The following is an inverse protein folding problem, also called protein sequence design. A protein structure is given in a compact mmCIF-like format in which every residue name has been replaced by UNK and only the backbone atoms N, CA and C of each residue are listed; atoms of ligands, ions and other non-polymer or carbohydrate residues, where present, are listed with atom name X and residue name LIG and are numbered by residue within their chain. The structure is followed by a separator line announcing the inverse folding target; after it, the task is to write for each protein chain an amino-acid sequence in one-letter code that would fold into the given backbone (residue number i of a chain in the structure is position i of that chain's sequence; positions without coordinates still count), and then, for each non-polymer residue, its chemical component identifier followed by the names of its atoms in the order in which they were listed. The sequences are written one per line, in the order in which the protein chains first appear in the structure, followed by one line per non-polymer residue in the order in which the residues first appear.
data_IF_531851751886
#
_entry.id   IF_531851751886
#
_cell.length_a   1.000
_cell.length_b   1.000
_cell.length_c   1.000
_cell.angle_alpha   90.00
_cell.angle_beta   90.00
_cell.angle_gamma   90.00
#
_symmetry.space_group_name_H-M   'P 1'
#
loop_
_entity.id
_entity.type
_entity.pdbx_description
1 polymer ?
#
# COMPACT_ATOMS: atom_id res chain seq x y z
N UNK A 1 -0.11 -4.96 10.38
CA UNK A 1 0.32 -4.74 12.03
C UNK A 1 2.48 -5.22 11.81
N UNK A 2 2.99 -6.00 11.57
CA UNK A 2 4.63 -6.47 11.41
C UNK A 2 4.96 -5.08 9.90
N UNK A 3 4.60 -5.03 8.98
CA UNK A 3 5.32 -3.69 8.48
C UNK A 3 5.53 -2.32 8.87
N UNK A 4 4.27 -2.12 9.69
CA UNK A 4 3.89 -0.85 10.19
C UNK A 4 5.02 -1.02 11.34
N UNK A 5 4.62 -1.75 12.16
CA UNK A 5 6.38 -1.79 13.43
C UNK A 5 7.52 -1.44 13.03
N UNK A 6 8.20 -2.47 11.73
CA UNK A 6 9.40 -2.40 11.01
C UNK A 6 9.27 -1.13 10.43
N UNK A 7 8.71 -0.57 10.15
CA UNK A 7 8.67 1.28 9.73
C UNK A 7 8.79 2.24 10.98
N UNK A 8 8.49 1.48 12.07
CA UNK A 8 8.80 2.63 13.86
C UNK A 8 7.65 2.48 14.17
N UNK A 9 6.49 2.38 13.66
CA UNK A 9 5.42 2.84 13.94
C UNK A 9 5.10 2.10 16.10
N UNK A 10 4.75 3.00 16.99
CA UNK A 10 4.61 2.41 17.76
C UNK A 10 3.06 1.23 18.16
N UNK A 11 2.79 0.67 19.07
CA UNK A 11 1.94 -0.36 19.13
C UNK A 11 0.42 0.54 18.72
N UNK A 12 -0.31 -0.59 18.02
CA UNK A 12 -1.88 0.19 18.05
C UNK A 12 -2.59 -0.51 19.59
N UNK A 13 -3.94 -0.10 19.52
CA UNK A 13 -5.22 -0.87 20.03
C UNK A 13 -5.83 -1.55 18.58
N UNK A 14 -5.46 -2.71 19.29
CA UNK A 14 -6.46 -3.66 18.22
C UNK A 14 -8.05 -3.84 18.56
N UNK A 15 -8.74 -3.89 17.46
CA UNK A 15 -10.38 -4.12 17.46
C UNK A 15 -10.73 -4.66 16.59
N UNK A 16 -11.56 -6.05 17.07
CA UNK A 16 -12.71 -6.60 16.02
C UNK A 16 -14.04 -5.50 15.88
N UNK A 17 -13.86 -4.28 14.71
CA UNK A 17 -15.21 -3.87 14.23
C UNK A 17 -16.81 -5.07 14.24
N UNK A 18 -16.62 -6.23 14.44
CA UNK A 18 -17.83 -6.98 13.64
C UNK A 18 -17.75 -7.06 12.39
N UNK A 19 -17.26 -6.53 11.60
CA UNK A 19 -16.84 -6.81 10.00
C UNK A 19 -15.43 -6.54 9.15
N UNK A 20 -15.00 -6.51 10.42
CA UNK A 20 -13.10 -6.51 10.11
C UNK A 20 -12.46 -5.72 11.14
N UNK A 21 -11.46 -5.55 11.10
CA UNK A 21 -10.67 -5.35 12.16
C UNK A 21 -9.91 -3.43 11.79
N UNK A 22 -9.86 -3.18 13.13
CA UNK A 22 -9.38 -1.98 13.12
C UNK A 22 -7.69 -1.82 13.83
N UNK A 23 -6.94 -1.30 13.72
CA UNK A 23 -5.60 -0.43 14.13
C UNK A 23 -5.52 0.85 14.78
N UNK A 24 -5.99 0.69 15.77
CA UNK A 24 -5.89 1.98 16.12
C UNK A 24 -4.61 2.80 16.73
N UNK A 25 -4.40 3.86 15.67
CA UNK A 25 -2.45 4.48 16.29
C UNK A 25 -3.10 5.75 16.81
N UNK A 26 -2.67 5.94 17.82
CA UNK A 26 -2.24 7.48 18.14
C UNK A 26 -1.47 7.90 17.76
N UNK A 27 -1.56 9.58 17.16
CA UNK A 27 -0.81 10.35 16.13
C UNK A 27 -1.44 11.65 16.98
N UNK A 28 -0.14 13.16 16.55
CA UNK A 28 -0.34 14.26 17.29
C UNK A 28 -0.25 15.29 16.07
N UNK A 29 -0.93 14.68 14.71
CA UNK A 29 -1.00 15.86 13.45
C UNK A 29 -1.93 16.72 13.69
N UNK A 30 -1.50 18.12 13.03
CA UNK A 30 -2.56 19.31 12.95
C UNK A 30 -3.33 18.67 11.66
N UNK A 31 -4.68 19.13 11.78
CA UNK A 31 -5.43 19.22 11.30
C UNK A 31 -5.33 20.01 10.16
N UNK A 32 -4.76 20.38 8.96
CA UNK A 32 -4.50 20.47 7.83
C UNK A 32 -4.36 19.90 6.42
N UNK A 33 -4.49 20.50 5.29
CA UNK A 33 -4.28 19.74 4.32
C UNK A 33 -3.06 18.89 3.72
N UNK A 34 -1.98 19.37 4.07
CA UNK A 34 -1.02 19.24 3.77
C UNK A 34 -1.03 17.11 4.78
N UNK A 35 -1.09 17.81 5.70
CA UNK A 35 -1.16 16.21 6.54
C UNK A 35 -2.68 15.19 6.22
N UNK A 36 -3.31 16.13 6.19
CA UNK A 36 -4.88 14.75 5.48
C UNK A 36 -4.23 14.14 4.05
N UNK A 37 -3.56 14.81 3.29
CA UNK A 37 -3.27 14.39 1.53
C UNK A 37 -1.91 13.46 2.52
N UNK A 38 -1.24 13.31 3.28
CA UNK A 38 -0.26 12.23 4.09
C UNK A 38 -0.80 11.10 4.34
N UNK A 39 -1.96 11.40 4.90
CA UNK A 39 -2.42 10.31 5.52
C UNK A 39 -3.51 9.52 4.57
N UNK A 40 -3.93 10.50 3.69
CA UNK A 40 -4.27 9.72 2.71
C UNK A 40 -3.69 9.13 1.51
N UNK A 41 -2.45 9.37 1.16
CA UNK A 41 -1.39 8.86 0.62
C UNK A 41 -0.69 7.49 1.45
N UNK A 42 -0.76 7.59 2.94
CA UNK A 42 -0.50 6.59 3.87
C UNK A 42 -1.58 5.15 3.10
N UNK A 43 -2.77 5.74 3.66
CA UNK A 43 -3.47 4.65 3.59
C UNK A 43 -3.51 4.11 2.32
N UNK A 44 -3.24 4.69 1.18
CA UNK A 44 -3.04 4.54 -0.36
C UNK A 44 -2.64 3.48 -0.27
N UNK A 45 -0.87 3.69 0.46
CA UNK A 45 0.31 2.49 0.22
C UNK A 45 -0.26 0.83 1.04
N UNK A 46 -0.83 1.72 2.12
CA UNK A 46 -1.47 0.31 2.79
C UNK A 46 -2.45 -0.58 1.78
N UNK A 47 -3.38 0.08 1.65
CA UNK A 47 -3.70 -0.36 0.58
C UNK A 47 -3.20 -1.59 -0.92
N UNK A 48 -2.69 -0.62 -1.50
CA UNK A 48 -1.70 -1.27 -2.51
C UNK A 48 -0.83 -2.61 -2.06
N UNK A 49 -0.15 -2.63 -0.70
CA UNK A 49 0.33 -3.11 -0.60
C UNK A 49 -0.37 -4.75 0.36
N UNK A 50 -1.19 -4.63 0.55
CA UNK A 50 -1.70 -5.35 1.53
C UNK A 50 -3.47 -5.95 1.56
N UNK A 51 -4.09 -4.93 0.11
CA UNK A 51 -5.22 -5.74 -0.02
C UNK A 51 -5.58 -6.40 -1.48
N UNK A 52 -6.31 -7.49 -1.05
CA UNK A 52 -6.63 -8.87 -1.85
C UNK A 52 -7.70 -8.59 -2.33
N UNK A 53 -8.27 -9.95 -2.92
CA UNK A 53 -9.81 -10.22 -3.14
C UNK A 53 -10.72 -10.66 -1.71
N UNK A 54 -10.02 -10.86 -1.00
CA UNK A 54 -10.40 -11.17 0.34
C UNK A 54 -10.88 -10.02 1.57
N UNK A 55 -9.84 -9.08 1.05
CA UNK A 55 -9.48 -8.09 2.45
C UNK A 55 -9.20 -6.72 1.51
N UNK A 56 -9.95 -5.62 2.42
CA UNK A 56 -9.21 -4.32 1.80
C UNK A 56 -9.52 -3.70 2.64
N UNK A 57 -8.10 -2.27 2.51
CA UNK A 57 -7.92 -1.63 3.37
C UNK A 57 -8.71 -0.24 2.89
N UNK A 58 -9.45 0.25 4.09
CA UNK A 58 -10.61 1.61 3.80
C UNK A 58 -9.41 2.34 3.83
N UNK A 59 -9.62 3.10 2.79
CA UNK A 59 -9.00 3.89 2.40
C UNK A 59 -9.80 5.13 2.73
N UNK A 60 -11.21 5.34 2.74
CA UNK A 60 -11.26 6.54 3.26
C UNK A 60 -10.99 7.24 4.50
N UNK A 61 -10.97 6.92 5.29
CA UNK A 61 -10.48 7.08 6.96
C UNK A 61 -9.43 8.07 7.11
N UNK A 62 -9.25 8.73 5.83
CA UNK A 62 -7.92 9.79 6.33
C UNK A 62 -8.77 11.35 6.84
N UNK A 63 -9.61 11.72 7.01
CA UNK A 63 -10.23 13.16 7.36
C UNK A 63 -10.04 12.98 8.80
N UNK A 64 -10.53 13.68 9.58
CA UNK A 64 -9.97 14.07 11.32
C UNK A 64 -11.74 14.11 11.85
N UNK A 65 -12.46 14.00 10.52
CA UNK A 65 -14.01 14.15 11.09
C UNK A 65 -14.55 12.91 10.66
N UNK A 66 -14.05 11.79 11.16
CA UNK A 66 -14.42 10.35 10.37
C UNK A 66 -14.65 9.82 12.13
N UNK A 67 -16.19 9.42 11.82
CA UNK A 67 -16.56 9.13 13.47
C UNK A 67 -16.35 7.77 13.15
N UNK A 68 -16.14 7.08 14.31
CA UNK A 68 -15.58 6.05 14.29
C UNK A 68 -16.83 5.02 15.25
N UNK A 69 -17.07 3.61 15.57
CA UNK A 69 -17.92 3.18 16.12
C UNK A 69 -17.25 2.88 17.61
N UNK A 70 -18.28 2.95 18.64
CA UNK A 70 -18.16 2.81 20.28
C UNK A 70 -17.96 1.04 20.26
N UNK A 71 -16.50 0.67 20.76
CA UNK A 71 -16.71 -0.69 20.95
C UNK A 71 -17.35 -1.07 21.64
N UNK A 72 -17.87 -2.29 22.12
CA UNK A 72 -18.57 -3.05 22.84
C UNK A 72 -19.85 -2.90 22.55
N UNK A 73 -20.50 -2.23 21.12
CA UNK A 73 -21.60 -2.35 20.73
C UNK A 73 -21.96 -3.61 19.60
N UNK A 74 -23.77 -3.97 19.49
CA UNK A 74 -23.68 -5.17 18.05
C UNK A 74 -23.55 -4.10 16.49
N UNK A 75 -23.09 -4.65 15.92
CA UNK A 75 -22.77 -4.33 14.70
C UNK A 75 -24.02 -4.40 14.24
N UNK A 76 -24.83 -3.75 13.65
CA UNK A 76 -26.34 -3.77 12.64
C UNK A 76 -26.03 -3.15 11.17
N UNK A 77 -25.23 -3.60 10.71
CA UNK A 77 -24.72 -3.06 9.59
C UNK A 77 -25.34 -3.99 8.63
N UNK A 78 -26.39 -4.31 7.55
CA UNK A 78 -26.84 -5.06 6.89
C UNK A 78 -27.94 -5.79 7.34
N UNK A 79 -28.15 -7.10 6.87
CA UNK A 79 -29.56 -7.89 7.34
C UNK A 79 -28.34 -9.10 8.04
N UNK A 80 -29.08 -9.65 9.16
CA UNK A 80 -28.52 -10.48 10.10
C UNK A 80 -28.73 -12.31 9.12
N UNK A 81 -27.51 -12.47 9.03
CA UNK A 81 -27.77 -14.01 7.89
C UNK A 81 -26.43 -14.98 8.33
N UNK A 82 -26.67 -15.81 8.42
CA UNK A 82 -25.48 -17.01 8.79
C UNK A 82 -24.43 -16.65 7.94
N UNK A 83 -24.22 -16.11 6.97
CA UNK A 83 -22.78 -15.86 6.79
C UNK A 83 -22.66 -14.59 7.08
N UNK A 84 -23.16 -13.12 7.36
CA UNK A 84 -22.76 -12.34 8.00
C UNK A 84 -23.87 -11.71 9.42
N UNK A 85 -23.49 -12.66 10.43
CA UNK A 85 -24.34 -12.53 11.37
C UNK A 85 -24.38 -11.03 12.12
N UNK A 86 -24.62 -10.18 12.83
CA UNK A 86 -24.62 -9.29 13.80
C UNK A 86 -23.93 -9.78 14.89
N UNK A 87 -23.07 -9.10 15.06
CA UNK A 87 -21.86 -9.66 16.08
C UNK A 87 -21.44 -8.21 16.81
N UNK A 88 -21.50 -8.27 18.15
CA UNK A 88 -20.10 -7.26 19.33
C UNK A 88 -19.31 -7.02 18.47
N UNK A 89 -19.19 -5.89 18.49
CA UNK A 89 -17.30 -5.18 18.13
C UNK A 89 -16.76 -5.45 19.59
N UNK A 90 -15.41 -5.45 19.33
CA UNK A 90 -14.97 -5.60 20.62
C UNK A 90 -13.21 -5.17 20.52
N UNK A 91 -12.70 -4.45 21.51
CA UNK A 91 -10.84 -4.25 21.78
C UNK A 91 -10.41 -5.46 22.37
N UNK A 92 -9.37 -6.24 21.50
CA UNK A 92 -8.81 -7.61 21.77
C UNK A 92 -8.09 -7.10 22.14
N UNK A 93 -6.30 -6.04 22.05
CA UNK A 93 -5.82 -5.37 22.53
C UNK A 93 -5.28 -4.26 22.77
N UNK A 94 -5.31 -3.67 23.80
CA UNK A 94 -4.12 -2.38 24.32
C UNK A 94 -3.17 -2.45 24.61
N UNK A 95 -1.99 -1.94 24.64
CA UNK A 95 -0.74 -1.94 24.71
C UNK A 95 -0.79 -1.19 25.76
N UNK A 96 0.62 -1.57 26.75
CA UNK A 96 0.96 -1.20 28.21
C UNK A 96 0.58 0.41 28.33
N UNK A 97 1.40 0.88 26.96
CA UNK A 97 1.63 2.44 27.19
C UNK A 97 0.66 2.23 25.51
N UNK A 98 -0.12 4.04 25.68
CA UNK A 98 -0.56 4.08 24.38
C UNK A 98 0.47 5.56 24.11
N UNK A 99 1.60 5.35 22.64
CA UNK A 99 2.61 6.34 22.78
C UNK A 99 2.30 6.91 21.75
N UNK A 100 2.52 8.33 20.97
CA UNK A 100 2.04 8.97 19.58
C UNK A 100 3.24 8.42 18.78
N UNK A 101 2.59 7.78 17.34
CA UNK A 101 3.93 7.63 16.49
C UNK A 101 4.42 8.81 16.00
N UNK A 102 5.35 9.25 15.60
CA UNK A 102 5.61 10.33 14.86
C UNK A 102 5.54 10.46 13.25
N UNK A 103 4.85 11.58 13.31
CA UNK A 103 4.66 11.98 11.98
C UNK A 103 5.33 11.72 10.38
N UNK A 104 6.59 12.01 10.92
CA UNK A 104 7.53 11.33 9.97
C UNK A 104 7.63 10.04 9.31
N UNK A 105 6.87 8.83 10.51
CA UNK A 105 6.96 7.14 9.75
C UNK A 105 5.70 7.40 8.89
N UNK A 106 4.45 8.05 8.87
CA UNK A 106 3.44 8.48 8.26
C UNK A 106 4.23 8.67 6.91
N UNK A 107 4.93 10.00 6.86
CA UNK A 107 5.40 10.50 5.89
C UNK A 107 6.17 9.85 5.00
N UNK A 108 7.18 8.62 5.36
CA UNK A 108 8.25 7.51 5.08
C UNK A 108 7.51 6.61 4.50
N UNK A 109 6.17 6.22 4.44
CA UNK A 109 5.58 5.13 4.31
C UNK A 109 4.78 6.02 2.97
N UNK A 110 4.17 6.81 3.00
CA UNK A 110 3.44 7.80 2.23
C UNK A 110 3.90 7.91 1.12
N UNK A 111 5.21 8.76 1.26
CA UNK A 111 6.57 8.66 0.04
C UNK A 111 6.93 7.54 -0.52
N UNK A 112 6.02 6.23 -0.26
CA UNK A 112 6.59 5.08 -1.18
C UNK A 112 5.41 4.68 -2.36
N UNK A 113 4.27 5.48 -1.92
CA UNK A 113 3.12 5.77 -3.56
C UNK A 113 3.82 6.07 -4.63
N UNK A 114 3.65 5.10 -5.69
CA UNK A 114 4.08 5.45 -7.16
C UNK A 114 4.09 6.53 -7.56
N UNK A 115 4.96 7.10 -8.17
CA UNK A 115 4.28 8.94 -8.65
C UNK A 115 4.79 8.65 -10.32
N UNK A 116 3.99 9.49 -11.10
CA UNK A 116 4.12 9.30 -12.36
C UNK A 116 5.58 9.83 -12.66
N UNK A 117 6.26 8.90 -13.71
CA UNK A 117 8.03 9.58 -14.22
C UNK A 117 7.48 10.69 -14.87
N UNK A 118 8.06 11.84 -14.68
CA UNK A 118 7.91 12.88 -15.77
C UNK A 118 8.83 12.76 -16.73
N UNK A 119 8.11 12.68 -18.39
CA UNK A 119 8.78 12.90 -19.26
C UNK A 119 10.02 13.63 -18.86
N UNK A 120 11.23 13.07 -19.08
CA UNK A 120 12.55 13.72 -19.18
C UNK A 120 12.35 14.75 -20.85
N UNK A 121 12.68 15.92 -20.66
CA UNK A 121 12.12 17.10 -21.68
C UNK A 121 13.06 16.39 -22.77
N UNK A 122 12.70 15.47 -23.69
CA UNK A 122 12.93 15.09 -25.19
C UNK A 122 11.64 15.21 -26.05
N UNK A 123 12.07 15.74 -27.35
CA UNK A 123 11.41 16.09 -28.58
C UNK A 123 10.64 14.66 -29.12
N UNK A 124 9.24 15.04 -29.18
CA UNK A 124 9.01 13.80 -30.55
C UNK A 124 9.38 12.66 -30.02
N UNK A 125 8.48 11.56 -29.07
CA UNK A 125 7.89 10.17 -29.35
C UNK A 125 6.52 10.27 -28.68
N UNK A 126 5.28 9.79 -29.62
CA UNK A 126 4.22 9.28 -29.48
C UNK A 126 3.78 8.81 -28.00
N UNK A 127 2.85 9.24 -27.74
CA UNK A 127 1.69 9.06 -26.04
C UNK A 127 1.83 7.78 -25.98
N UNK A 128 2.63 7.27 -26.18
CA UNK A 128 2.81 5.29 -25.52
C UNK A 128 3.15 5.49 -24.80
N UNK A 129 2.18 5.41 -23.44
CA UNK A 129 1.97 4.47 -22.48
C UNK A 129 2.68 3.32 -22.18
N UNK A 130 3.77 3.55 -21.13
CA UNK A 130 4.81 2.38 -21.06
C UNK A 130 3.91 1.10 -20.88
N UNK A 131 4.06 0.42 -21.76
CA UNK A 131 3.41 -1.31 -21.48
C UNK A 131 3.61 -2.00 -20.32
N UNK A 132 3.62 -2.04 -19.38
CA UNK A 132 3.98 -3.01 -17.78
C UNK A 132 3.90 -4.49 -18.55
N UNK A 133 3.18 -4.90 -19.22
CA UNK A 133 2.42 -6.26 -19.62
C UNK A 133 3.55 -6.56 -20.56
N UNK A 134 3.90 -5.83 -21.75
CA UNK A 134 5.12 -6.46 -22.10
C UNK A 134 6.23 -6.07 -22.19
N UNK A 135 6.75 -5.11 -20.71
CA UNK A 135 8.26 -5.44 -19.79
C UNK A 135 8.06 -7.06 -19.46
N UNK A 136 7.23 -7.31 -18.48
CA UNK A 136 6.75 -8.30 -17.49
C UNK A 136 7.21 -9.35 -18.16
N UNK A 137 6.49 -9.41 -19.80
CA UNK A 137 6.75 -10.63 -21.00
C UNK A 137 7.68 -10.86 -21.50
N UNK A 138 8.52 -9.46 -21.60
CA UNK A 138 9.90 -9.40 -22.42
C UNK A 138 10.97 -10.38 -21.36
N UNK A 139 10.80 -9.69 -19.95
CA UNK A 139 11.99 -9.81 -19.01
C UNK A 139 11.84 -11.19 -18.60
N UNK A 140 10.50 -12.16 -18.83
CA UNK A 140 10.35 -13.45 -18.30
C UNK A 140 10.22 -13.20 -16.64
N UNK A 141 9.95 -12.18 -16.20
CA UNK A 141 9.56 -11.86 -15.33
C UNK A 141 8.11 -12.79 -14.30
N UNK A 142 8.26 -13.96 -13.98
CA UNK A 142 7.36 -15.16 -13.01
C UNK A 142 6.21 -14.24 -12.21
N UNK A 143 4.86 -14.03 -12.59
CA UNK A 143 3.78 -13.42 -12.05
C UNK A 143 2.86 -14.32 -11.65
N UNK A 144 2.75 -14.55 -10.24
CA UNK A 144 1.91 -15.80 -9.82
C UNK A 144 0.64 -15.36 -9.44
N UNK A 145 0.17 -13.85 -9.44
CA UNK A 145 -1.10 -13.40 -9.30
C UNK A 145 -1.46 -12.13 -9.72
N UNK A 146 -2.45 -11.29 -10.53
CA UNK A 146 -2.69 -10.19 -10.66
C UNK A 146 -4.41 -9.85 -9.67
N UNK A 147 -3.88 -8.97 -9.20
CA UNK A 147 -4.85 -8.21 -8.61
C UNK A 147 -5.47 -6.83 -9.37
N UNK A 148 -6.75 -6.84 -9.78
CA UNK A 148 -7.21 -5.57 -10.28
C UNK A 148 -8.29 -4.69 -9.11
N UNK A 149 -8.20 -3.67 -9.14
CA UNK A 149 -8.84 -2.72 -8.65
C UNK A 149 -9.23 -1.32 -9.04
N UNK A 150 -10.10 -0.91 -8.87
CA UNK A 150 -10.37 1.01 -8.95
C UNK A 150 -9.81 1.92 -9.59
N UNK A 151 -8.05 1.53 -8.85
CA UNK A 151 -7.30 2.74 -9.06
C UNK A 151 -5.40 1.96 -9.05
N UNK A 152 -5.73 0.42 -9.03
CA UNK A 152 -4.06 0.31 -9.95
C UNK A 152 -4.68 -1.05 -10.19
N UNK A 153 -3.70 -2.15 -10.91
CA UNK A 153 -3.18 -3.42 -11.16
C UNK A 153 -2.14 -3.66 -10.55
N UNK A 154 -2.19 -4.62 -9.67
CA UNK A 154 -0.95 -5.09 -8.43
C UNK A 154 -0.71 -6.92 -9.46
N UNK A 155 0.34 -7.34 -10.06
CA UNK A 155 0.94 -8.18 -9.90
C UNK A 155 2.21 -8.84 -9.20
N UNK A 156 1.99 -9.69 -8.59
CA UNK A 156 2.35 -10.52 -7.52
C UNK A 156 3.34 -11.55 -7.97
N UNK A 157 4.69 -11.05 -7.50
CA UNK A 157 6.07 -12.02 -8.21
C UNK A 157 5.72 -13.07 -7.72
N UNK A 158 6.00 -14.22 -8.36
CA UNK A 158 6.73 -15.34 -7.61
C UNK A 158 7.87 -15.38 -6.41
N UNK A 159 8.75 -14.58 -7.09
CA UNK A 159 10.21 -13.78 -6.42
C UNK A 159 10.31 -12.63 -6.94
N UNK A 160 11.17 -12.57 -5.56
CA UNK A 160 11.51 -10.95 -5.55
C UNK A 160 12.55 -10.53 -6.71
N UNK A 161 12.80 -9.19 -7.36
CA UNK A 161 13.42 -9.19 -8.52
C UNK A 161 15.08 -9.00 -7.83
N UNK A 162 14.81 -8.35 -6.65
CA UNK A 162 16.83 -8.56 -6.08
C UNK A 162 16.94 -9.37 -5.27
N UNK A 163 16.05 -10.26 -4.89
CA UNK A 163 16.45 -11.19 -4.17
C UNK A 163 15.68 -12.74 -4.50
N UNK A 164 16.16 -13.75 -5.30
CA UNK A 164 15.24 -14.89 -5.04
C UNK A 164 14.42 -15.68 -4.29
N UNK A 165 15.15 -15.38 -2.96
CA UNK A 165 14.92 -15.97 -1.70
C UNK A 165 13.47 -15.34 -1.39
N UNK A 166 12.87 -14.22 -1.51
CA UNK A 166 11.91 -13.44 -1.26
C UNK A 166 10.69 -14.20 -2.33
N UNK A 167 10.04 -15.01 -1.16
CA UNK A 167 8.80 -15.18 -2.03
C UNK A 167 7.24 -14.54 -2.37
N UNK A 168 6.38 -15.29 -3.61
CA UNK A 168 5.08 -14.54 -3.12
C UNK A 168 4.61 -14.76 -1.56
N UNK A 169 3.98 -13.78 -1.52
CA UNK A 169 3.20 -12.43 -1.59
C UNK A 169 4.09 -11.15 -1.79
N UNK A 170 5.09 -11.56 -1.07
CA UNK A 170 6.54 -10.66 -0.58
C UNK A 170 6.89 -9.01 -1.26
N UNK A 171 6.76 -9.21 -2.93
CA UNK A 171 7.28 -8.74 -3.71
C UNK A 171 6.31 -8.41 -4.69
N UNK A 172 6.26 -7.23 -5.18
CA UNK A 172 4.86 -7.12 -6.61
C UNK A 172 5.65 -5.60 -7.42
N UNK A 173 4.87 -5.94 -8.55
CA UNK A 173 4.68 -4.52 -9.32
C UNK A 173 2.94 -3.82 -9.28
N UNK A 174 3.43 -2.74 -9.68
CA UNK A 174 2.14 -2.07 -9.48
C UNK A 174 1.89 -0.75 -10.77
N UNK A 175 0.75 -0.99 -11.26
CA UNK A 175 0.42 -0.07 -12.43
C UNK A 175 -0.92 0.45 -11.91
N UNK A 176 -0.33 1.96 -11.49
CA UNK A 176 -1.88 2.69 -10.96
C UNK A 176 -2.71 3.41 -12.17
N UNK A 177 -3.70 3.70 -12.33
CA UNK A 177 -4.53 4.05 -13.44
C UNK A 177 -3.83 5.55 -13.88
N UNK A 178 -3.44 5.99 -13.06
CA UNK A 178 -2.43 7.49 -13.51
C UNK A 178 -1.25 7.47 -14.43
N UNK A 179 -0.93 6.31 -14.85
CA UNK A 179 0.10 5.30 -15.43
C UNK A 179 1.17 5.48 -14.50
N UNK A 180 1.66 5.65 -13.36
CA UNK A 180 2.59 5.81 -13.09
C UNK A 180 2.94 4.20 -12.35
N UNK A 181 4.18 3.93 -12.20
CA UNK A 181 4.40 2.06 -11.86
C UNK A 181 5.45 2.45 -10.91
N UNK A 182 5.17 1.57 -9.95
CA UNK A 182 5.91 0.73 -8.66
C UNK A 182 6.16 -0.61 -8.73
N UNK A 183 7.30 -0.46 -7.63
CA UNK A 183 7.67 -2.10 -6.78
C UNK A 183 8.05 -2.00 -5.78
N UNK A 184 7.62 -3.16 -5.08
CA UNK A 184 7.63 -3.17 -3.82
C UNK A 184 7.65 -4.59 -3.08
N UNK A 185 9.10 -5.11 -2.86
CA UNK A 185 9.44 -6.03 -2.01
C UNK A 185 9.23 -5.59 -0.30
N UNK A 186 8.74 -6.35 0.90
CA UNK A 186 8.27 -6.34 2.01
C UNK A 186 9.53 -6.75 3.45
N UNK A 187 11.12 -7.07 2.69
CA UNK A 187 11.56 -7.33 3.17
C UNK A 187 12.63 -6.37 3.17
N UNK A 188 12.96 -5.70 4.42
CA UNK A 188 14.38 -5.10 4.46
C UNK A 188 15.29 -4.61 3.85
N UNK A 189 15.85 -5.79 3.62
CA UNK A 189 16.63 -5.87 2.56
C UNK A 189 16.36 -5.30 1.29
N UNK A 190 15.04 -5.26 0.95
CA UNK A 190 14.79 -4.87 -0.88
C UNK A 190 14.07 -3.39 -0.25
N UNK A 191 13.98 -2.72 0.71
CA UNK A 191 13.67 -1.50 1.25
C UNK A 191 13.89 -0.12 0.42
N UNK A 192 15.24 -0.46 -0.13
CA UNK A 192 15.52 0.61 -1.11
C UNK A 192 15.33 0.45 -2.74
N UNK A 193 14.77 -0.69 -2.98
CA UNK A 193 14.66 -0.78 -4.44
C UNK A 193 13.36 -0.18 -4.31
N UNK A 194 13.41 0.21 -5.82
CA UNK A 194 12.16 1.08 -7.01
C UNK A 194 11.21 0.64 -8.00
N UNK A 195 10.83 0.76 -8.57
CA UNK A 195 10.48 0.71 -9.90
C UNK A 195 11.78 1.19 -10.90
N UNK A 196 12.22 2.08 -10.35
CA UNK A 196 13.60 3.16 -11.06
C UNK A 196 15.02 1.69 -11.07
N UNK A 197 14.70 1.28 -9.85
CA UNK A 197 15.93 0.08 -10.08
C UNK A 197 15.91 -1.30 -10.64
N UNK A 198 14.13 -1.46 -10.84
CA UNK A 198 13.43 -2.86 -11.51
C UNK A 198 13.98 -2.48 -12.77
N UNK A 199 13.23 -1.46 -13.24
CA UNK A 199 14.15 -0.78 -15.08
C UNK A 199 15.09 -0.75 -15.21
N UNK A 200 16.03 -0.36 -14.32
CA UNK A 200 17.84 -0.22 -14.41
C UNK A 200 18.19 -1.64 -14.56
N UNK A 201 17.82 -2.64 -14.14
CA UNK A 201 18.29 -3.65 -13.42
C UNK A 201 18.34 -4.65 -15.00
N UNK A 202 17.20 -4.92 -15.92
CA UNK A 202 16.41 -5.37 -17.25
C UNK A 202 16.82 -4.56 -18.25
N UNK A 203 16.63 -3.35 -18.37
CA UNK A 203 17.05 -2.61 -19.40
C UNK A 203 17.91 -1.33 -18.59
N UNK A 204 19.62 -1.29 -18.87
CA UNK A 204 20.30 -0.28 -18.08
C UNK A 204 20.47 0.85 -18.87
N UNK A 205 19.89 1.20 -20.34
CA UNK A 205 20.07 2.46 -20.73
C UNK A 205 18.63 2.84 -21.17
N UNK A 206 17.48 2.72 -20.41
CA UNK A 206 16.36 2.94 -20.17
C UNK A 206 16.05 4.56 -19.93
N UNK A 207 17.06 5.21 -18.88
CA UNK A 207 17.04 6.66 -18.74
C UNK A 207 18.65 7.11 -19.24
N UNK A 208 19.17 6.87 -20.05
CA UNK A 208 20.11 7.58 -20.61
C UNK A 208 19.64 7.86 -21.82
N UNK A 209 19.53 9.58 -21.81
CA UNK A 209 19.29 10.16 -22.39
C UNK A 209 20.43 9.77 -24.01
N UNK A 210 19.57 9.08 -24.84
CA UNK A 210 20.73 9.27 -26.27
C UNK A 210 20.87 10.60 -27.13
N UNK A 211 22.09 11.30 -27.09
CA UNK A 211 22.44 12.36 -27.30
C UNK A 211 22.11 11.99 -28.76
#
# INVERSE_FOLDING_TARGET
YKFLRDEGFNQPVICDSANGFHLLYRCAMLNNNANTETVKSFLQVLDMLFSTDKVDIDTTTFNASRICKLYGCISRKGSDTKERPQRESKILRVPSEIKATQNEYFEKVAKTLPKKEQPSKSNNYSNDSFDLDDFISRHNISVRNIVHTNSYTKYILDECVFDSSHRAPDAALFKMDSGAIGYKCLHNSCSQYTWHDVRLKFEPDAYNNKN
#
